data_IF_409331043742
#
_entry.id   IF_409331043742
#
_cell.length_a   1.000
_cell.length_b   1.000
_cell.length_c   1.000
_cell.angle_alpha   90.00
_cell.angle_beta   90.00
_cell.angle_gamma   90.00
#
_symmetry.space_group_name_H-M   'P 1'
#
loop_
_entity.id
_entity.type
_entity.pdbx_description
1 polymer ?
#
# COMPACT_ATOMS: atom_id res chain seq x y z
N UNK A 1 -10.68 50.70 -10.33
CA UNK A 1 -11.23 49.98 -11.66
C UNK A 1 -10.86 49.99 -12.77
N UNK A 2 -10.80 48.81 -13.46
CA UNK A 2 -10.80 48.33 -14.83
C UNK A 2 -9.43 47.88 -14.69
N UNK A 3 -9.24 46.34 -15.11
CA UNK A 3 -10.05 45.40 -15.65
C UNK A 3 -8.83 44.55 -16.31
N UNK A 4 -9.16 42.77 -16.23
CA UNK A 4 -8.43 41.63 -16.66
C UNK A 4 -7.54 41.88 -18.25
N UNK A 5 -6.25 41.53 -18.28
CA UNK A 5 -6.38 40.87 -20.07
C UNK A 5 -6.25 39.29 -19.61
N UNK A 6 -7.02 38.50 -20.14
CA UNK A 6 -6.31 36.98 -20.28
C UNK A 6 -5.29 37.23 -22.17
N UNK A 7 -4.30 36.22 -21.80
CA UNK A 7 -3.77 35.64 -22.98
C UNK A 7 -3.95 34.54 -22.61
N UNK A 8 -4.94 33.39 -23.48
CA UNK A 8 -4.77 32.50 -23.75
C UNK A 8 -4.02 32.38 -24.62
N UNK A 9 -2.98 31.45 -24.67
CA UNK A 9 -2.21 30.52 -25.32
C UNK A 9 -2.88 29.03 -25.49
N UNK A 10 -4.10 28.94 -26.45
CA UNK A 10 -4.45 27.92 -27.11
C UNK A 10 -3.20 27.48 -28.38
N UNK A 11 -2.06 26.50 -27.57
CA UNK A 11 -1.85 25.49 -28.62
C UNK A 11 -1.19 24.60 -27.86
N UNK A 12 -1.64 23.19 -27.46
CA UNK A 12 -1.39 21.73 -27.35
C UNK A 12 -2.16 21.38 -27.37
N UNK A 13 -3.40 20.54 -28.17
CA UNK A 13 -3.71 19.70 -28.09
C UNK A 13 -2.87 18.20 -27.88
N UNK A 14 -2.35 17.76 -27.11
CA UNK A 14 -1.78 16.66 -26.64
C UNK A 14 -2.13 16.44 -25.24
N UNK A 15 -3.61 16.55 -25.25
CA UNK A 15 -3.63 15.57 -23.36
C UNK A 15 -3.73 14.03 -23.57
N UNK A 16 -2.96 13.76 -24.07
CA UNK A 16 -3.09 12.05 -23.38
C UNK A 16 -3.02 11.44 -22.16
N UNK A 17 -4.12 12.05 -21.20
CA UNK A 17 -4.87 11.38 -20.34
C UNK A 17 -4.20 11.49 -18.93
N UNK A 18 -4.07 12.63 -18.34
CA UNK A 18 -3.79 13.04 -17.44
C UNK A 18 -5.47 12.84 -16.38
N UNK A 19 -4.98 11.83 -15.54
CA UNK A 19 -5.50 11.25 -14.25
C UNK A 19 -5.55 12.06 -13.37
N UNK A 20 -5.96 13.34 -12.99
CA UNK A 20 -6.89 13.91 -12.03
C UNK A 20 -7.08 13.17 -10.76
N UNK A 21 -6.30 12.79 -10.17
CA UNK A 21 -6.07 12.22 -8.79
C UNK A 21 -6.40 13.15 -8.16
N UNK A 22 -7.15 13.50 -7.02
CA UNK A 22 -7.48 14.68 -5.69
C UNK A 22 -7.39 14.28 -4.66
N UNK A 23 -6.59 14.59 -3.26
CA UNK A 23 -6.62 14.55 -2.83
C UNK A 23 -8.19 14.88 -2.30
N UNK A 24 -8.54 13.78 -1.07
CA UNK A 24 -9.90 14.12 -0.28
C UNK A 24 -10.09 15.28 0.67
N UNK A 25 -11.16 16.17 0.38
CA UNK A 25 -11.32 17.39 1.18
C UNK A 25 -11.24 17.40 2.83
N UNK A 26 -11.51 15.50 2.91
CA UNK A 26 -10.84 15.11 4.40
C UNK A 26 -9.60 15.37 5.02
N UNK A 27 -9.00 15.57 3.72
CA UNK A 27 -7.17 15.51 4.14
C UNK A 27 -6.98 17.22 5.14
N UNK A 28 -8.34 17.99 5.11
CA UNK A 28 -7.92 19.49 5.44
C UNK A 28 -8.43 20.09 6.91
N UNK A 29 -8.30 18.67 7.62
CA UNK A 29 -8.18 19.11 9.41
C UNK A 29 -6.96 17.78 9.46
N UNK A 30 -5.81 18.34 10.61
CA UNK A 30 -5.12 17.70 11.01
C UNK A 30 -6.15 18.07 12.53
N UNK A 31 -7.00 16.72 12.47
CA UNK A 31 -7.61 16.63 13.65
C UNK A 31 -6.60 16.20 14.85
N UNK A 32 -6.66 17.00 15.45
CA UNK A 32 -5.53 17.37 16.98
C UNK A 32 -6.10 16.19 17.60
N UNK A 33 -5.49 14.68 17.42
CA UNK A 33 -6.53 13.70 17.50
C UNK A 33 -6.86 13.36 19.25
N UNK A 34 -7.57 14.00 19.28
CA UNK A 34 -8.91 12.86 20.65
C UNK A 34 -7.94 11.42 20.59
N UNK A 35 -7.86 11.27 21.77
CA UNK A 35 -7.48 10.18 22.13
C UNK A 35 -8.44 8.92 22.37
N UNK A 36 -8.28 8.10 21.28
CA UNK A 36 -9.82 7.21 21.00
C UNK A 36 -9.73 6.25 22.53
N UNK A 37 -11.00 6.01 23.35
CA UNK A 37 -11.24 4.92 24.14
C UNK A 37 -10.90 3.55 23.57
N UNK A 38 -10.60 2.68 24.69
CA UNK A 38 -10.48 1.14 23.91
C UNK A 38 -11.86 0.61 23.08
N UNK A 39 -13.27 1.12 23.76
CA UNK A 39 -14.46 0.93 22.90
C UNK A 39 -14.27 1.80 21.56
N UNK A 40 -13.63 3.20 21.51
CA UNK A 40 -14.09 3.86 19.99
C UNK A 40 -12.80 2.95 19.39
N UNK A 41 -11.72 2.51 19.88
CA UNK A 41 -10.50 1.97 19.23
C UNK A 41 -11.07 0.75 18.31
N UNK A 42 -12.16 -0.15 19.08
CA UNK A 42 -12.50 -1.33 18.41
C UNK A 42 -13.78 -1.05 17.52
N UNK A 43 -14.63 -0.26 17.90
CA UNK A 43 -15.57 0.73 17.08
C UNK A 43 -14.96 1.03 15.42
N UNK A 44 -13.68 1.49 15.69
CA UNK A 44 -12.91 2.22 14.67
C UNK A 44 -12.55 1.13 13.78
N UNK A 45 -11.77 -0.04 14.25
CA UNK A 45 -11.39 -1.39 13.40
C UNK A 45 -12.07 -1.51 12.83
N UNK A 46 -13.53 -2.24 13.51
CA UNK A 46 -14.31 -3.10 13.19
C UNK A 46 -15.18 -2.43 11.84
N UNK A 47 -15.15 -1.02 11.72
CA UNK A 47 -15.82 0.27 10.53
C UNK A 47 -14.42 0.16 9.20
N UNK A 48 -13.34 0.39 9.53
CA UNK A 48 -12.37 0.03 8.76
C UNK A 48 -12.23 -1.40 8.55
N UNK A 49 -11.94 -2.25 9.05
CA UNK A 49 -11.85 -3.74 8.21
C UNK A 49 -13.04 -4.05 7.75
N UNK A 50 -14.31 -3.34 8.05
CA UNK A 50 -15.77 -3.59 6.96
C UNK A 50 -15.33 -3.11 5.66
N UNK A 51 -15.31 -1.67 5.51
CA UNK A 51 -14.75 -0.79 4.82
C UNK A 51 -13.83 -1.46 3.67
N UNK A 52 -12.90 -2.49 4.38
CA UNK A 52 -11.88 -2.49 3.32
C UNK A 52 -12.24 -3.79 2.80
N UNK A 53 -12.98 -4.59 3.58
CA UNK A 53 -13.75 -5.71 2.77
C UNK A 53 -14.85 -5.19 1.65
N UNK A 54 -15.10 -4.68 1.99
CA UNK A 54 -16.27 -4.18 1.15
C UNK A 54 -15.53 -3.67 -0.46
N UNK A 55 -14.42 -3.16 -0.22
CA UNK A 55 -14.14 -1.65 -1.10
C UNK A 55 -12.83 -1.69 -1.40
N UNK A 56 -12.05 -3.12 -1.13
CA UNK A 56 -10.44 -2.72 -1.73
C UNK A 56 -10.69 -3.61 -3.07
N UNK A 57 -10.25 -3.13 -4.19
CA UNK A 57 -9.78 -3.22 -5.53
C UNK A 57 -9.24 -4.73 -5.69
N UNK A 58 -9.96 -5.31 -6.21
CA UNK A 58 -9.51 -6.80 -6.59
C UNK A 58 -9.57 -7.44 -5.68
N UNK A 59 -10.30 -7.20 -4.14
CA UNK A 59 -10.79 -8.43 -3.34
C UNK A 59 -11.38 -9.50 -3.75
N UNK A 60 -11.41 -10.75 -3.46
CA UNK A 60 -12.21 -11.63 -3.41
C UNK A 60 -12.86 -12.19 -2.51
N UNK A 61 -14.04 -11.84 -1.93
CA UNK A 61 -14.36 -11.80 -0.42
C UNK A 61 -14.50 -13.53 -0.26
N UNK A 62 -14.86 -14.52 -0.59
CA UNK A 62 -14.30 -15.90 -0.46
C UNK A 62 -13.15 -16.44 -0.72
N UNK A 63 -11.88 -15.95 -0.56
CA UNK A 63 -10.24 -16.18 -0.49
C UNK A 63 -9.39 -15.02 0.51
N UNK A 64 -10.06 -13.91 -0.34
CA UNK A 64 -9.03 -13.10 0.73
C UNK A 64 -9.52 -12.73 1.79
N UNK A 65 -8.42 -12.36 3.09
CA UNK A 65 -8.54 -11.75 4.29
C UNK A 65 -8.31 -10.26 4.42
N UNK A 66 -9.31 -9.62 5.17
CA UNK A 66 -8.59 -7.90 5.71
C UNK A 66 -9.05 -8.56 7.24
N UNK A 67 -7.96 -7.87 8.19
CA UNK A 67 -7.92 -7.70 9.66
C UNK A 67 -7.15 -6.83 10.02
N UNK A 68 -8.29 -5.65 11.07
CA UNK A 68 -8.02 -4.59 11.42
C UNK A 68 -7.77 -4.48 13.26
N UNK A 69 -6.73 -4.63 13.57
CA UNK A 69 -7.08 -5.13 15.20
C UNK A 69 -5.19 -3.92 15.60
N UNK A 70 -5.31 -3.46 16.47
CA UNK A 70 -4.13 -3.61 17.79
C UNK A 70 -2.98 -1.72 17.14
N UNK A 71 -3.66 -1.34 15.86
CA UNK A 71 -2.92 -0.36 15.54
C UNK A 71 -2.40 -1.19 14.34
N UNK A 72 -2.86 -2.50 13.96
CA UNK A 72 -2.08 -2.97 12.45
C UNK A 72 -3.45 -2.89 11.78
N UNK A 73 -2.88 -2.70 10.33
CA UNK A 73 -3.47 -3.30 9.01
C UNK A 73 -3.25 -4.40 8.47
N UNK A 74 -3.91 -5.46 8.51
CA UNK A 74 -3.10 -6.96 7.48
C UNK A 74 -4.28 -7.26 6.69
N UNK A 75 -3.84 -7.38 5.42
CA UNK A 75 -4.16 -7.84 4.38
C UNK A 75 -3.67 -9.05 3.37
N UNK A 76 -4.64 -10.19 3.34
CA UNK A 76 -3.43 -11.51 2.68
C UNK A 76 -4.52 -11.91 1.66
N UNK A 77 -4.18 -11.67 0.19
CA UNK A 77 -4.53 -12.18 -1.11
C UNK A 77 -4.09 -13.32 -0.90
N UNK A 78 -5.11 -14.36 -1.46
CA UNK A 78 -5.09 -15.56 -1.55
C UNK A 78 -4.50 -15.78 -3.71
N UNK A 79 -3.81 -16.41 -4.10
CA UNK A 79 -4.03 -16.56 -5.39
C UNK A 79 -5.27 -17.63 -6.06
N UNK A 80 -6.30 -17.26 -6.48
CA UNK A 80 -7.40 -18.34 -6.59
C UNK A 80 -6.72 -19.50 -7.54
N UNK A 81 -6.72 -20.54 -7.82
CA UNK A 81 -6.73 -21.56 -8.48
C UNK A 81 -5.26 -21.81 -8.66
N UNK A 82 -4.28 -21.33 -8.16
CA UNK A 82 -3.20 -20.98 -9.04
C UNK A 82 -1.83 -22.25 -8.38
N UNK A 83 -2.20 -22.77 -7.18
CA UNK A 83 -1.19 -23.21 -6.77
C UNK A 83 -1.15 -25.37 -7.59
N UNK A 84 -1.54 -24.88 -8.90
CA UNK A 84 -1.03 -25.73 -10.00
C UNK A 84 0.75 -26.45 -9.98
N UNK A 85 1.66 -25.35 -9.67
CA UNK A 85 3.18 -25.84 -9.70
C UNK A 85 3.71 -25.16 -8.37
N UNK A 86 5.07 -25.82 -8.67
CA UNK A 86 5.49 -25.00 -7.83
C UNK A 86 6.88 -24.04 -8.34
N UNK A 87 6.86 -22.55 -8.46
CA UNK A 87 7.00 -21.51 -6.91
C UNK A 87 5.79 -20.92 -7.30
N UNK A 88 4.53 -21.39 -7.03
CA UNK A 88 3.24 -20.21 -7.15
C UNK A 88 2.95 -20.27 -5.94
N UNK A 89 2.73 -18.82 -6.00
CA UNK A 89 2.04 -18.07 -4.74
C UNK A 89 1.00 -19.05 -4.30
N UNK A 90 1.17 -19.09 -2.91
CA UNK A 90 -0.12 -19.55 -2.43
C UNK A 90 -1.29 -18.01 -1.85
N UNK A 91 -0.32 -17.25 -1.71
CA UNK A 91 -1.03 -16.15 -0.78
C UNK A 91 0.45 -15.03 -1.04
N UNK A 92 -0.25 -13.41 -1.07
CA UNK A 92 0.86 -12.35 -0.58
C UNK A 92 -0.01 -11.99 1.04
N UNK A 93 0.85 -11.38 1.92
CA UNK A 93 0.05 -10.63 2.69
C UNK A 93 0.89 -9.75 2.68
N UNK A 94 0.45 -7.89 3.31
CA UNK A 94 0.41 -6.96 3.71
C UNK A 94 0.19 -6.26 4.86
N UNK A 95 1.15 -6.46 6.07
CA UNK A 95 0.86 -6.03 7.52
C UNK A 95 1.56 -4.18 7.51
N UNK A 96 0.51 -3.44 7.72
CA UNK A 96 0.77 -2.07 8.16
C UNK A 96 0.81 -1.84 9.74
N UNK A 97 1.85 -1.66 10.12
CA UNK A 97 1.70 -1.07 11.31
C UNK A 97 1.18 0.91 11.16
N UNK A 98 0.46 0.96 12.11
CA UNK A 98 0.27 2.35 12.26
C UNK A 98 0.78 3.13 12.66
N UNK A 99 1.88 2.75 13.74
CA UNK A 99 2.71 3.31 14.03
C UNK A 99 4.48 3.36 13.36
N UNK A 100 4.28 2.84 12.33
CA UNK A 100 5.00 2.88 11.44
C UNK A 100 4.82 4.10 10.02
N UNK A 101 3.34 4.79 10.88
CA UNK A 101 2.94 5.80 9.32
C UNK A 101 2.84 6.99 9.95
N UNK A 102 3.58 7.82 9.39
CA UNK A 102 3.40 9.41 9.32
C UNK A 102 2.05 9.86 8.75
N UNK A 103 1.52 9.86 8.25
CA UNK A 103 0.97 9.68 7.44
C UNK A 103 -0.25 8.99 6.12
N UNK A 104 -1.49 9.34 6.31
CA UNK A 104 -2.74 8.70 5.86
C UNK A 104 -3.12 9.61 4.55
N UNK A 105 -3.17 9.40 3.56
CA UNK A 105 -3.86 10.06 2.60
C UNK A 105 -4.87 9.31 2.05
N UNK A 106 -6.08 9.54 1.12
CA UNK A 106 -7.33 8.97 0.40
C UNK A 106 -6.99 9.72 -0.19
N UNK A 107 -7.46 9.47 -1.75
CA UNK A 107 -7.26 10.03 -3.05
C UNK A 107 -8.47 9.61 -3.56
N UNK A 108 -9.13 10.41 -4.36
CA UNK A 108 -9.82 9.44 -5.38
C UNK A 108 -9.98 10.34 -6.94
N UNK A 109 -9.94 9.15 -7.40
CA UNK A 109 -9.80 8.86 -8.78
C UNK A 109 -11.29 10.08 -9.66
N UNK A 110 -10.88 11.10 -10.80
CA UNK A 110 -12.42 11.54 -11.18
C UNK A 110 -12.67 10.76 -12.56
N UNK A 111 -12.03 9.69 -12.80
CA UNK A 111 -12.58 9.21 -13.67
C UNK A 111 -13.18 7.60 -13.55
N UNK A 112 -14.12 7.27 -14.08
CA UNK A 112 -14.66 5.94 -14.19
C UNK A 112 -14.09 5.05 -14.64
N UNK A 113 -13.74 4.00 -14.92
CA UNK A 113 -12.78 3.18 -16.03
C UNK A 113 -12.11 2.31 -15.54
N UNK A 114 -11.33 2.58 -14.49
CA UNK A 114 -10.02 2.30 -14.17
C UNK A 114 -9.73 0.84 -13.46
N UNK A 115 -11.03 0.45 -13.05
CA UNK A 115 -11.39 -0.90 -12.11
C UNK A 115 -10.99 -0.33 -10.59
N UNK A 116 -10.18 0.50 -10.51
CA UNK A 116 -10.03 1.33 -9.12
C UNK A 116 -10.59 2.77 -9.12
N UNK A 117 -11.84 3.48 -8.26
CA UNK A 117 -12.41 4.12 -8.09
C UNK A 117 -11.26 5.59 -6.95
N UNK A 118 -10.53 4.83 -6.56
CA UNK A 118 -9.68 5.79 -5.45
C UNK A 118 -8.46 5.10 -4.80
N UNK A 119 -7.79 5.50 -3.49
CA UNK A 119 -6.68 4.66 -2.96
C UNK A 119 -6.53 5.38 -1.93
N UNK A 120 -5.84 4.80 -0.44
CA UNK A 120 -5.25 5.14 0.64
C UNK A 120 -4.01 5.39 0.55
N UNK A 121 -3.21 5.71 0.67
CA UNK A 121 -1.88 5.77 0.80
C UNK A 121 -1.20 5.44 1.84
N UNK A 122 -0.18 5.26 2.68
CA UNK A 122 0.33 5.39 3.32
C UNK A 122 1.77 5.49 3.92
N UNK A 123 2.05 7.15 4.08
CA UNK A 123 3.16 7.43 3.73
C UNK A 123 4.18 7.01 5.15
N UNK A 124 5.06 6.18 5.05
CA UNK A 124 6.01 5.71 6.52
C UNK A 124 6.90 6.96 6.91
N UNK A 125 6.94 6.92 8.03
CA UNK A 125 8.10 7.24 8.98
C UNK A 125 9.42 7.31 8.16
N UNK A 126 10.44 8.10 8.47
CA UNK A 126 11.52 8.54 7.85
C UNK A 126 12.26 7.32 8.03
N UNK A 127 12.57 6.40 9.09
CA UNK A 127 13.14 5.12 8.97
C UNK A 127 12.52 3.95 8.44
N UNK A 128 11.39 3.79 8.08
CA UNK A 128 10.86 2.78 7.27
C UNK A 128 11.03 2.92 6.04
N UNK A 129 11.03 4.23 5.62
CA UNK A 129 11.31 4.40 4.20
C UNK A 129 12.70 4.36 3.63
N UNK A 130 13.65 5.40 4.36
CA UNK A 130 15.34 4.75 4.26
C UNK A 130 15.45 2.99 4.33
N UNK A 131 15.08 2.31 5.09
CA UNK A 131 15.32 0.70 4.77
C UNK A 131 14.66 0.52 3.32
N UNK A 132 13.59 0.80 3.13
CA UNK A 132 13.13 0.45 1.74
C UNK A 132 13.61 0.74 0.76
N UNK A 133 14.00 2.05 0.99
CA UNK A 133 14.76 2.76 -0.34
C UNK A 133 16.36 2.17 -0.51
N UNK A 134 17.17 2.27 1.18
CA UNK A 134 18.44 1.07 0.73
C UNK A 134 18.51 -0.24 0.47
N UNK A 135 16.83 -1.26 0.59
CA UNK A 135 16.98 -2.13 -0.33
C UNK A 135 16.47 -2.22 -1.81
N UNK A 136 15.70 -1.42 -1.68
CA UNK A 136 15.47 -0.96 -3.43
C UNK A 136 17.10 -0.33 -4.25
N UNK A 137 17.70 0.09 -3.35
CA UNK A 137 19.24 0.49 -3.69
C UNK A 137 19.75 -0.87 -4.21
N UNK A 138 20.14 -1.43 -3.37
CA UNK A 138 20.83 -2.93 -2.89
C UNK A 138 20.29 -3.90 -4.18
N UNK A 139 19.31 -4.17 -4.22
CA UNK A 139 18.69 -4.83 -5.53
C UNK A 139 18.81 -3.95 -6.85
N UNK A 140 18.64 -2.56 -7.11
CA UNK A 140 19.25 -1.97 -8.40
C UNK A 140 20.56 -2.08 -8.74
N UNK A 141 21.60 -2.04 -7.73
CA UNK A 141 22.68 -2.54 -7.64
C UNK A 141 23.25 -3.79 -8.57
N UNK A 142 22.08 -5.07 -7.82
CA UNK A 142 22.67 -6.10 -8.32
C UNK A 142 22.05 -6.24 -9.51
N UNK A 143 20.60 -6.44 -9.91
CA UNK A 143 20.51 -6.04 -11.19
C UNK A 143 21.10 -4.90 -12.28
N UNK A 144 21.77 -4.11 -12.09
CA UNK A 144 22.58 -3.04 -12.64
C UNK A 144 24.02 -3.93 -13.39
N UNK A 145 24.79 -5.19 -12.52
CA UNK A 145 25.95 -5.81 -12.66
C UNK A 145 26.22 -6.88 -13.25
N UNK A 146 24.35 -7.27 -13.20
CA UNK A 146 24.32 -8.83 -13.66
C UNK A 146 23.54 -9.01 -15.04
N UNK A 147 23.84 -8.66 -15.97
CA UNK A 147 23.44 -8.54 -17.10
C UNK A 147 23.50 -10.19 -18.22
N UNK A 148 24.31 -11.37 -17.28
CA UNK A 148 24.43 -12.54 -18.16
C UNK A 148 23.49 -13.49 -17.75
N UNK A 149 23.03 -13.27 -16.97
CA UNK A 149 21.39 -14.58 -16.53
C UNK A 149 20.15 -14.65 -17.35
N UNK A 150 19.58 -15.41 -17.99
CA UNK A 150 18.68 -15.38 -18.63
C UNK A 150 17.60 -16.48 -18.13
N UNK A 151 16.08 -16.43 -18.42
CA UNK A 151 15.09 -17.41 -18.22
C UNK A 151 15.31 -17.99 -16.58
N UNK A 152 15.14 -19.16 -16.35
CA UNK A 152 14.79 -19.81 -14.71
C UNK A 152 15.80 -19.36 -14.10
N UNK A 153 17.63 -19.27 -14.89
CA UNK A 153 18.57 -18.51 -13.69
C UNK A 153 18.41 -17.59 -13.55
N UNK A 154 18.26 -16.63 -14.22
CA UNK A 154 18.42 -15.08 -13.69
C UNK A 154 17.04 -15.14 -12.90
N UNK A 155 15.41 -15.56 -13.10
CA UNK A 155 14.09 -15.16 -11.86
C UNK A 155 14.99 -16.22 -10.78
N UNK A 156 16.02 -17.24 -10.25
CA UNK A 156 16.45 -17.71 -8.78
C UNK A 156 17.82 -16.98 -8.20
N UNK A 157 18.48 -16.24 -9.26
CA UNK A 157 19.35 -15.38 -9.21
C UNK A 157 18.84 -14.01 -8.38
N UNK A 158 17.89 -13.77 -9.34
CA UNK A 158 17.00 -11.98 -8.57
C UNK A 158 16.22 -12.64 -7.41
N UNK A 159 16.03 -13.77 -7.35
CA UNK A 159 15.14 -13.98 -5.96
C UNK A 159 15.84 -13.88 -4.76
N UNK A 160 17.02 -14.40 -5.07
CA UNK A 160 18.48 -14.89 -3.73
C UNK A 160 19.15 -13.19 -3.69
N UNK A 161 18.85 -12.40 -4.62
CA UNK A 161 19.25 -11.13 -4.71
C UNK A 161 18.65 -10.23 -3.60
N UNK A 162 17.17 -10.53 -3.98
CA UNK A 162 16.03 -9.67 -3.43
C UNK A 162 15.74 -9.98 -1.84
N UNK A 163 15.94 -11.35 -1.76
CA UNK A 163 16.19 -11.73 -0.18
C UNK A 163 17.11 -11.37 0.69
N UNK A 164 18.49 -11.17 -0.24
CA UNK A 164 19.91 -10.61 0.53
C UNK A 164 19.64 -8.90 0.52
N UNK A 165 19.24 -8.31 0.11
CA UNK A 165 19.02 -6.69 -0.33
C UNK A 165 17.69 -6.85 0.87
N UNK A 166 16.40 -7.28 1.21
CA UNK A 166 15.38 -7.21 1.80
C UNK A 166 16.17 -7.83 3.55
N UNK A 167 17.21 -8.66 3.94
CA UNK A 167 17.58 -8.72 4.77
C UNK A 167 18.95 -7.96 4.94
N UNK A 168 19.54 -7.31 4.59
CA UNK A 168 20.35 -6.65 4.10
C UNK A 168 20.33 -5.06 4.89
N UNK A 169 18.83 -4.62 4.39
CA UNK A 169 18.32 -3.24 4.69
C UNK A 169 17.50 -3.56 5.99
N UNK A 170 17.26 -4.95 6.86
CA UNK A 170 16.42 -5.02 7.23
C UNK A 170 15.24 -4.95 7.78
N UNK A 171 14.29 -5.55 6.30
CA UNK A 171 12.95 -5.59 6.16
C UNK A 171 12.79 -6.25 7.41
N UNK A 172 13.07 -7.70 7.47
CA UNK A 172 12.21 -8.53 7.94
C UNK A 172 12.24 -8.65 9.55
N UNK A 173 12.90 -7.48 10.40
CA UNK A 173 12.61 -6.70 11.74
C UNK A 173 11.65 -5.48 11.81
N UNK A 174 10.75 -5.11 10.53
CA UNK A 174 10.21 -4.37 10.86
C UNK A 174 8.84 -4.55 10.92
N UNK A 175 8.14 -3.73 11.90
CA UNK A 175 6.56 -3.93 12.01
C UNK A 175 5.61 -3.94 10.86
N UNK A 176 6.04 -3.26 10.15
CA UNK A 176 5.05 -3.11 8.78
C UNK A 176 5.84 -4.06 7.75
N UNK A 177 5.44 -4.76 6.71
CA UNK A 177 6.05 -5.70 6.29
C UNK A 177 5.42 -6.37 5.25
N UNK A 178 5.95 -6.99 4.20
CA UNK A 178 5.32 -7.54 2.61
C UNK A 178 5.82 -8.53 2.67
N UNK A 179 5.51 -10.00 2.50
CA UNK A 179 5.26 -11.37 1.99
C UNK A 179 4.92 -12.13 1.53
N UNK A 180 4.95 -13.33 0.89
CA UNK A 180 4.59 -14.19 -0.08
C UNK A 180 4.81 -15.46 0.61
N UNK A 181 4.22 -16.36 0.58
CA UNK A 181 3.88 -18.15 0.96
C UNK A 181 3.65 -18.41 -0.45
N UNK A 182 4.97 -19.40 -0.81
CA UNK A 182 4.08 -20.31 -2.00
C UNK A 182 3.74 -21.81 -1.54
N UNK A 183 3.17 -21.98 -2.78
CA UNK A 183 2.65 -23.16 -2.59
C UNK A 183 3.17 -24.94 -1.79
N UNK A 184 4.28 -24.73 -2.45
CA UNK A 184 4.91 -25.93 -2.31
C UNK A 184 6.12 -26.17 -1.04
N UNK A 185 6.26 -24.78 -0.26
CA UNK A 185 7.05 -24.72 0.60
C UNK A 185 6.36 -23.51 1.87
N UNK A 186 7.10 -23.94 2.94
CA UNK A 186 6.11 -23.62 4.47
C UNK A 186 6.78 -21.94 4.41
N UNK A 187 7.85 -21.61 4.27
CA UNK A 187 8.91 -20.98 4.06
C UNK A 187 8.25 -19.64 3.56
N UNK A 188 8.01 -18.43 4.43
CA UNK A 188 7.85 -16.97 3.78
C UNK A 188 8.63 -16.21 3.12
N UNK A 189 8.50 -15.76 2.33
CA UNK A 189 9.42 -14.84 1.38
C UNK A 189 9.06 -13.66 1.75
N UNK A 190 10.02 -12.41 1.92
CA UNK A 190 9.99 -11.23 1.88
C UNK A 190 10.17 -10.36 1.11
N UNK A 191 9.47 -9.25 0.44
CA UNK A 191 9.32 -9.07 -0.85
C UNK A 191 9.93 -7.37 -0.77
N UNK A 192 10.16 -6.95 -1.80
CA UNK A 192 10.44 -5.31 -2.00
C UNK A 192 9.00 -4.88 -2.84
N UNK A 193 8.12 -3.94 -1.82
CA UNK A 193 6.76 -3.71 -2.77
C UNK A 193 6.61 -2.75 -3.77
N UNK A 194 6.16 -3.14 -4.86
CA UNK A 194 6.19 -2.12 -6.23
C UNK A 194 5.93 -0.81 -5.40
N UNK A 195 5.11 -0.40 -4.75
CA UNK A 195 4.37 0.38 -3.90
C UNK A 195 3.72 0.26 -2.39
N UNK A 196 4.53 0.84 -1.95
CA UNK A 196 4.86 0.97 -0.32
C UNK A 196 3.33 1.38 0.04
N UNK A 197 2.27 0.70 0.97
CA UNK A 197 1.59 0.68 1.59
C UNK A 197 0.40 1.80 1.17
N UNK A 198 -0.01 0.96 -0.32
CA UNK A 198 -1.13 1.83 -1.53
C UNK A 198 -2.15 0.82 -1.30
N UNK A 199 -2.96 0.75 -0.73
CA UNK A 199 -4.37 0.34 -1.30
C UNK A 199 -5.40 0.72 -2.12
N UNK A 200 -5.70 0.34 -3.13
CA UNK A 200 -6.25 0.24 -4.55
C UNK A 200 -8.01 -0.15 -3.48
N UNK A 201 -8.47 1.20 -4.06
CA UNK A 201 -10.36 1.10 -3.44
C UNK A 201 -11.31 1.36 -4.78
N UNK A 202 -12.66 0.29 -4.67
CA UNK A 202 -13.34 0.46 -5.92
C UNK A 202 -14.62 1.32 -5.88
N UNK A 203 -14.33 1.90 -4.33
CA UNK A 203 -15.17 3.06 -4.12
C UNK A 203 -14.49 4.04 -2.84
N UNK A 204 -14.32 5.24 -2.73
CA UNK A 204 -13.75 6.21 -1.60
C UNK A 204 -15.15 6.58 -0.74
N UNK A 205 -15.08 6.14 0.70
CA UNK A 205 -16.01 6.31 1.49
C UNK A 205 -15.25 7.27 2.63
N UNK A 206 -16.11 8.34 2.59
CA UNK A 206 -15.52 9.55 3.36
C UNK A 206 -15.59 9.32 4.55
N UNK A 207 -16.57 8.94 5.31
CA UNK A 207 -16.71 8.35 6.74
C UNK A 207 -15.47 7.34 7.32
N UNK A 208 -15.44 6.10 6.64
CA UNK A 208 -14.59 5.21 6.29
C UNK A 208 -12.76 5.92 6.48
N UNK A 209 -12.97 7.00 5.27
CA UNK A 209 -12.02 7.66 5.29
C UNK A 209 -11.36 8.73 6.65
N UNK A 210 -12.83 9.00 7.01
CA UNK A 210 -12.35 9.63 8.63
C UNK A 210 -12.25 8.79 10.22
N UNK A 211 -12.50 7.98 9.59
CA UNK A 211 -12.31 6.69 10.79
C UNK A 211 -10.96 6.38 11.00
N UNK A 212 -10.59 6.12 9.73
CA UNK A 212 -8.75 5.54 9.52
C UNK A 212 -8.39 6.66 9.71
N UNK A 213 -8.54 7.92 9.24
CA UNK A 213 -7.22 8.74 9.91
C UNK A 213 -7.67 9.15 11.62
N UNK A 214 -8.32 9.20 12.33
CA UNK A 214 -8.66 9.28 13.33
C UNK A 214 -8.53 8.09 14.60
N UNK A 215 -8.25 7.01 13.94
CA UNK A 215 -7.70 5.76 14.54
C UNK A 215 -6.30 5.94 14.11
N UNK A 216 -5.83 6.55 13.31
CA UNK A 216 -4.53 6.43 12.85
C UNK A 216 -3.45 7.07 13.54
N UNK A 217 -4.04 8.55 14.37
CA UNK A 217 -4.24 9.51 15.07
C UNK A 217 -3.50 9.55 16.56
N UNK A 218 -4.65 8.35 16.96
CA UNK A 218 -4.91 7.44 18.24
C UNK A 218 -3.84 6.48 18.33
N UNK A 219 -3.47 6.19 17.41
CA UNK A 219 -2.31 4.86 17.32
C UNK A 219 -1.08 5.48 17.59
N UNK A 220 -0.61 6.33 16.43
CA UNK A 220 0.65 7.70 16.69
C UNK A 220 1.05 7.76 18.31
N UNK A 221 -0.48 8.22 18.79
CA UNK A 221 -0.24 9.17 20.80
C UNK A 221 -0.59 7.96 21.72
N UNK A 222 -0.57 6.64 21.11
CA UNK A 222 -0.30 5.31 22.27
C UNK A 222 1.01 4.65 22.47
#
# INVERSE_FOLDING_TARGET
MKKLLAVCILTACFITGIILTYETPANSNQLNGTRLTSAEKQEAESKIESFLESNMAYFNPFSDQVQVNNCKITYRLNSTGDCAGSPTARFNEFQIDLKDVRKVRIFENSRRGTGAAGSIRFEFTEDVQKRFDRAKQLFKRYNQHNNGYTGSMWAQEAYSAEQNAVKGAGLPSMRSYAKTQNCSRSIQQFHLPKTLGTISLSTVDRGAAYSLKNYHASCINS
#
